data_IF_454815290766
#
_entry.id   IF_454815290766
#
_cell.length_a   1.000
_cell.length_b   1.000
_cell.length_c   1.000
_cell.angle_alpha   90.00
_cell.angle_beta   90.00
_cell.angle_gamma   90.00
#
_symmetry.space_group_name_H-M   'P 1'
#
loop_
_entity.id
_entity.type
_entity.pdbx_description
1 polymer ?
#
# COMPACT_ATOMS: atom_id res chain seq x y z
N UNK A 1 -4.35 -6.72 -13.26
CA UNK A 1 -3.94 -6.53 -11.86
C UNK A 1 -4.44 -5.57 -11.13
N UNK A 2 -4.41 -5.79 -9.88
CA UNK A 2 -5.19 -5.00 -8.67
C UNK A 2 -4.30 -3.68 -8.63
N UNK A 3 -5.25 -2.83 -8.50
CA UNK A 3 -4.92 -1.14 -8.26
C UNK A 3 -5.31 -0.93 -6.66
N UNK A 4 -5.35 -0.82 -5.38
CA UNK A 4 -5.67 -0.22 -4.24
C UNK A 4 -5.78 1.33 -3.95
N UNK A 5 -6.80 1.75 -3.52
CA UNK A 5 -6.59 2.88 -3.59
C UNK A 5 -6.47 3.38 -1.92
N UNK A 6 -5.04 3.57 -1.00
CA UNK A 6 -4.64 4.09 0.14
C UNK A 6 -5.61 5.20 0.67
N UNK A 7 -5.47 5.21 1.80
CA UNK A 7 -6.14 6.37 2.88
C UNK A 7 -7.44 6.81 2.82
N UNK A 8 -8.09 5.85 2.23
CA UNK A 8 -9.63 6.06 2.30
C UNK A 8 -10.12 6.47 3.74
N UNK A 9 -9.72 5.75 4.29
CA UNK A 9 -10.31 5.76 5.85
C UNK A 9 -10.39 7.66 6.31
N UNK A 10 -9.49 8.57 6.13
CA UNK A 10 -9.71 9.45 6.36
C UNK A 10 -11.01 10.55 6.10
N UNK A 11 -11.46 10.05 4.79
CA UNK A 11 -12.93 10.75 4.35
C UNK A 11 -13.62 9.95 4.52
N UNK A 12 -13.77 8.57 4.15
CA UNK A 12 -14.91 7.19 4.69
C UNK A 12 -16.20 7.39 5.45
N UNK A 13 -16.09 8.63 6.10
CA UNK A 13 -17.30 9.11 7.41
C UNK A 13 -17.60 10.31 6.75
N UNK A 14 -17.28 11.23 5.99
CA UNK A 14 -17.22 11.97 5.59
C UNK A 14 -17.94 12.05 3.78
N UNK A 15 -17.53 10.63 3.17
CA UNK A 15 -18.58 10.41 1.89
C UNK A 15 -19.46 9.48 2.04
N UNK A 16 -19.27 8.65 2.35
CA UNK A 16 -20.15 7.54 2.90
C UNK A 16 -20.28 6.57 1.68
N UNK A 17 -19.20 6.55 1.09
CA UNK A 17 -19.64 6.26 -0.36
C UNK A 17 -19.82 4.54 -0.23
N UNK A 18 -20.49 3.65 -0.99
CA UNK A 18 -20.69 1.83 -1.47
C UNK A 18 -19.20 2.26 -2.01
N UNK A 19 -18.43 1.32 -1.00
CA UNK A 19 -16.80 0.53 -1.17
C UNK A 19 -16.94 -0.88 -1.91
N UNK A 20 -17.94 -1.39 -1.87
CA UNK A 20 -18.51 -2.96 -1.80
C UNK A 20 -17.57 -3.13 -3.03
N UNK A 21 -17.29 -2.50 -4.00
CA UNK A 21 -16.73 -2.65 -5.58
C UNK A 21 -14.91 -2.33 -5.61
N UNK A 22 -14.70 -1.66 -4.82
CA UNK A 22 -13.38 -0.63 -4.82
C UNK A 22 -12.46 -1.01 -4.14
N UNK A 23 -11.04 -1.65 -4.62
CA UNK A 23 -9.63 -1.90 -3.69
C UNK A 23 -8.94 -1.00 -3.57
N UNK A 24 -9.29 -0.84 -1.63
CA UNK A 24 -8.76 0.13 -0.99
C UNK A 24 -7.24 -0.48 0.17
N UNK A 25 -6.90 0.29 0.56
CA UNK A 25 -5.77 0.35 1.29
C UNK A 25 -6.25 1.20 2.58
N UNK A 26 -5.76 0.82 3.52
CA UNK A 26 -5.69 1.22 5.14
C UNK A 26 -4.29 0.80 5.52
N UNK A 27 -4.05 1.89 6.34
CA UNK A 27 -3.30 1.32 7.80
C UNK A 27 -3.17 1.37 8.69
N UNK A 28 -2.87 0.30 9.82
CA UNK A 28 -3.40 0.16 10.86
C UNK A 28 -3.28 1.64 12.41
N UNK A 29 -2.10 2.19 11.38
CA UNK A 29 -2.12 3.35 12.32
C UNK A 29 -3.25 4.31 12.26
N UNK A 30 -4.20 4.47 11.31
CA UNK A 30 -5.26 5.02 11.18
C UNK A 30 -6.53 4.58 12.30
N UNK A 31 -6.35 3.06 12.62
CA UNK A 31 -6.97 2.37 13.48
C UNK A 31 -7.10 2.22 15.13
N UNK A 32 -5.55 2.74 15.19
CA UNK A 32 -5.13 2.66 16.63
C UNK A 32 -6.09 3.15 17.67
N UNK A 33 -7.47 3.75 17.47
CA UNK A 33 -8.20 3.65 18.44
C UNK A 33 -9.09 3.00 18.49
N UNK A 34 -9.06 2.13 17.76
CA UNK A 34 -9.64 0.24 17.98
C UNK A 34 -11.01 0.63 17.01
N UNK A 35 -11.45 1.36 16.54
CA UNK A 35 -12.87 2.05 15.55
C UNK A 35 -12.20 1.26 13.95
N UNK A 36 -13.04 0.92 13.37
CA UNK A 36 -12.55 0.82 11.77
C UNK A 36 -14.15 0.98 11.08
N UNK A 37 -14.47 1.44 9.74
CA UNK A 37 -15.40 1.61 8.74
C UNK A 37 -15.78 0.04 8.06
N UNK A 38 -16.71 0.01 7.87
CA UNK A 38 -17.32 -1.49 7.18
C UNK A 38 -16.53 -1.78 5.95
N UNK A 39 -15.66 -1.05 5.30
CA UNK A 39 -14.89 -1.28 4.08
C UNK A 39 -13.56 -2.25 4.95
N UNK A 40 -12.96 -2.37 6.09
CA UNK A 40 -11.98 -3.07 6.48
C UNK A 40 -12.69 -4.29 6.47
N UNK A 41 -13.64 -5.00 6.52
CA UNK A 41 -14.25 -6.46 6.46
C UNK A 41 -14.25 -6.93 5.12
N UNK A 42 -14.08 -6.06 3.79
CA UNK A 42 -14.23 -6.46 2.36
C UNK A 42 -13.12 -7.26 1.60
N UNK A 43 -13.48 -8.18 1.08
CA UNK A 43 -12.39 -9.03 0.26
C UNK A 43 -11.40 -8.46 -0.20
N UNK A 44 -12.37 -7.04 -0.63
CA UNK A 44 -10.78 -5.56 -1.78
C UNK A 44 -10.56 -4.74 -1.42
N UNK A 45 -9.96 -5.22 0.51
CA UNK A 45 -9.47 -4.94 1.16
C UNK A 45 -7.84 -5.12 1.39
N UNK A 46 -6.98 -4.46 1.68
CA UNK A 46 -5.63 -4.81 2.28
C UNK A 46 -5.18 -3.87 3.70
N UNK A 47 -4.45 -5.00 4.45
CA UNK A 47 -4.48 -3.59 5.53
C UNK A 47 -2.64 -3.35 5.48
N UNK A 48 -2.00 -2.40 5.93
CA UNK A 48 -0.30 -2.28 5.89
C UNK A 48 -0.60 -1.82 7.61
N UNK A 49 0.25 -2.49 7.80
CA UNK A 49 1.13 -2.41 9.26
C UNK A 49 1.21 -0.73 9.99
N UNK A 50 1.17 0.12 8.70
CA UNK A 50 1.41 1.52 9.32
C UNK A 50 2.68 1.77 10.17
N UNK A 51 3.90 0.89 9.76
CA UNK A 51 4.66 1.18 11.07
C UNK A 51 5.59 2.59 10.61
N UNK A 52 6.05 3.04 9.36
CA UNK A 52 6.45 3.80 8.87
C UNK A 52 5.81 5.21 9.39
N UNK A 53 4.73 5.63 9.55
CA UNK A 53 3.90 6.09 10.46
C UNK A 53 4.03 6.62 11.49
N UNK A 54 4.08 5.37 12.14
CA UNK A 54 4.38 5.44 13.68
C UNK A 54 6.28 5.50 13.91
N UNK A 55 7.28 5.41 13.16
CA UNK A 55 8.62 5.94 13.36
C UNK A 55 8.47 7.33 12.70
N UNK A 56 7.82 7.76 11.90
CA UNK A 56 7.91 9.35 11.53
C UNK A 56 7.75 10.52 12.83
N UNK A 57 7.13 9.99 13.86
CA UNK A 57 6.95 11.17 14.92
C UNK A 57 7.95 10.82 16.02
N UNK A 58 9.29 11.12 15.94
CA UNK A 58 10.14 11.59 16.66
C UNK A 58 10.48 10.38 17.88
N UNK A 59 9.95 9.03 18.09
CA UNK A 59 10.30 8.19 19.44
C UNK A 59 10.89 6.94 19.44
N UNK A 60 12.36 7.25 19.44
CA UNK A 60 13.47 6.84 19.89
C UNK A 60 13.49 5.53 20.67
N UNK A 61 12.23 5.46 21.77
CA UNK A 61 11.68 4.22 22.47
C UNK A 61 10.36 3.67 22.08
N UNK A 62 10.06 3.48 20.79
CA UNK A 62 8.55 3.13 20.06
C UNK A 62 8.63 1.33 21.09
N UNK A 63 7.35 1.08 21.71
CA UNK A 63 6.85 -0.23 21.67
C UNK A 63 6.76 -0.57 21.09
N UNK A 64 7.09 -1.85 19.97
CA UNK A 64 7.37 -2.56 18.57
C UNK A 64 6.78 -3.48 19.33
N UNK A 65 7.27 -4.25 20.60
CA UNK A 65 6.17 -5.54 20.86
C UNK A 65 4.94 -5.33 21.29
N UNK A 66 4.11 -3.75 21.58
CA UNK A 66 3.33 -3.76 22.15
C UNK A 66 2.65 -3.61 20.43
N UNK A 67 2.98 -2.48 20.09
CA UNK A 67 2.58 -2.24 18.35
C UNK A 67 2.54 -3.64 17.57
N UNK A 68 2.84 -4.90 17.76
CA UNK A 68 2.36 -5.99 16.55
C UNK A 68 1.60 -6.52 17.63
N UNK A 69 1.62 -6.78 18.75
CA UNK A 69 0.22 -7.54 19.86
C UNK A 69 -1.09 -6.85 19.23
N UNK A 70 -1.25 -5.64 19.38
CA UNK A 70 -2.26 -4.52 18.74
C UNK A 70 -2.53 -4.90 17.31
N UNK A 71 -1.57 -4.70 16.41
CA UNK A 71 -2.22 -4.99 15.63
C UNK A 71 -2.48 -6.39 14.76
N UNK A 72 -1.48 -7.53 15.75
CA UNK A 72 -2.41 -8.98 15.21
C UNK A 72 -3.76 -9.58 16.57
N UNK A 73 -3.96 -8.46 17.28
CA UNK A 73 -5.16 -8.77 17.28
C UNK A 73 -6.33 -7.95 16.82
N UNK A 74 -5.83 -6.90 16.29
CA UNK A 74 -7.11 -5.99 14.80
C UNK A 74 -7.16 -6.47 13.96
N UNK A 75 -6.22 -7.70 13.42
CA UNK A 75 -6.08 -7.81 12.36
C UNK A 75 -7.08 -9.65 12.52
N UNK A 76 -6.88 -10.26 13.44
CA UNK A 76 -7.67 -11.11 14.39
C UNK A 76 -9.54 -10.80 14.77
N UNK A 77 -9.35 -9.56 15.12
CA UNK A 77 -10.67 -9.53 15.49
C UNK A 77 -11.35 -9.02 14.43
N UNK A 78 -11.16 -8.88 13.33
CA UNK A 78 -11.57 -8.21 12.20
C UNK A 78 -11.69 -9.17 11.39
N UNK A 79 -11.27 -10.12 11.24
CA UNK A 79 -11.04 -11.21 10.22
C UNK A 79 -10.42 -10.43 8.29
N UNK A 80 -9.24 -9.88 8.93
CA UNK A 80 -8.58 -9.09 7.84
C UNK A 80 -7.85 -10.80 7.29
N UNK A 81 -8.48 -10.14 5.51
CA UNK A 81 -7.86 -11.24 5.21
C UNK A 81 -6.42 -11.00 3.93
N UNK A 82 -6.23 -9.75 3.78
CA UNK A 82 -4.63 -9.49 3.50
C UNK A 82 -4.04 -8.33 4.21
N UNK A 83 -2.73 -8.97 5.09
CA UNK A 83 -2.19 -7.62 5.73
C UNK A 83 -0.92 -7.70 5.37
N UNK A 84 0.12 -6.67 5.53
CA UNK A 84 1.52 -6.69 5.89
C UNK A 84 2.28 -6.92 6.63
N UNK A 85 3.36 -7.32 6.73
CA UNK A 85 3.87 -7.20 8.00
C UNK A 85 4.60 -6.07 8.38
N UNK A 86 5.25 -6.34 10.02
CA UNK A 86 6.16 -5.17 10.16
C UNK A 86 7.27 -4.56 9.11
N UNK A 87 7.55 -3.35 8.72
CA UNK A 87 8.53 -3.18 7.77
C UNK A 87 9.16 -1.94 8.69
N UNK A 88 10.43 -2.78 9.29
CA UNK A 88 10.94 -2.10 10.25
C UNK A 88 11.85 -2.63 10.77
N UNK A 89 12.31 -3.26 10.06
CA UNK A 89 14.43 -4.17 9.59
C UNK A 89 15.34 -3.10 9.80
N UNK A 90 15.15 -1.96 9.34
CA UNK A 90 15.96 -1.22 9.39
C UNK A 90 16.09 0.14 11.35
N UNK A 91 15.61 -0.41 11.69
CA UNK A 91 14.80 -0.25 13.20
C UNK A 91 14.90 -1.01 14.41
N UNK A 92 15.05 -2.35 14.16
CA UNK A 92 14.88 -3.32 14.85
C UNK A 92 15.63 -4.89 14.29
N UNK A 93 16.15 -4.70 13.23
CA UNK A 93 17.03 -5.89 12.69
C UNK A 93 15.94 -6.80 12.21
N UNK A 94 16.49 -7.70 10.97
CA UNK A 94 15.65 -8.62 10.45
C UNK A 94 15.11 -9.76 10.89
N UNK A 95 15.63 -10.30 12.40
CA UNK A 95 15.96 -11.29 13.14
C UNK A 95 14.52 -11.04 13.84
N UNK A 96 14.26 -10.06 14.40
CA UNK A 96 13.10 -9.10 14.94
C UNK A 96 11.90 -9.11 14.53
N UNK A 97 12.30 -9.00 12.98
CA UNK A 97 10.85 -8.81 12.50
C UNK A 97 10.38 -10.17 11.67
N UNK A 98 11.51 -11.19 11.54
CA UNK A 98 11.03 -12.53 11.13
C UNK A 98 10.04 -12.63 12.72
N UNK A 99 11.01 -12.65 13.86
CA UNK A 99 9.78 -13.07 14.99
C UNK A 99 8.60 -12.00 14.98
N UNK A 100 8.38 -11.07 14.59
CA UNK A 100 6.99 -10.09 14.69
C UNK A 100 5.95 -11.19 13.25
N UNK A 101 6.81 -11.34 12.39
CA UNK A 101 5.98 -11.96 11.18
C UNK A 101 5.59 -13.54 11.71
N UNK A 102 6.73 -14.59 12.48
CA UNK A 102 5.59 -15.81 13.04
C UNK A 102 5.05 -15.13 13.95
N UNK A 103 4.75 -14.60 14.83
CA UNK A 103 3.78 -13.74 15.68
C UNK A 103 2.73 -14.09 14.72
N UNK A 104 2.96 -12.87 14.17
CA UNK A 104 1.46 -12.35 13.30
C UNK A 104 0.48 -13.63 13.30
N UNK A 105 1.56 -14.71 12.33
CA UNK A 105 0.72 -15.71 11.47
C UNK A 105 0.19 -16.84 12.86
N UNK A 106 1.13 -17.04 13.84
CA UNK A 106 0.05 -17.95 14.59
C UNK A 106 -0.33 -16.94 15.53
N UNK A 107 -0.89 -15.69 15.52
CA UNK A 107 -1.75 -15.31 16.51
C UNK A 107 -2.96 -15.06 15.85
N UNK A 108 -2.88 -14.90 14.27
CA UNK A 108 -4.27 -14.31 13.13
C UNK A 108 -4.54 -15.89 12.55
N UNK A 109 -3.65 -17.01 12.36
CA UNK A 109 -3.63 -17.97 11.43
C UNK A 109 -3.60 -17.72 9.95
N UNK A 110 -3.01 -16.84 9.75
CA UNK A 110 -2.92 -15.91 8.23
C UNK A 110 -1.53 -15.50 7.98
N UNK A 111 -0.50 -15.57 7.29
CA UNK A 111 0.29 -15.51 6.24
C UNK A 111 0.38 -13.50 6.40
N UNK A 112 1.40 -13.28 7.32
CA UNK A 112 1.08 -11.85 6.44
C UNK A 112 2.16 -11.99 5.20
N UNK A 113 2.23 -10.49 4.60
CA UNK A 113 2.66 -10.16 3.74
C UNK A 113 4.24 -9.74 3.77
N UNK A 114 5.38 -10.43 3.46
CA UNK A 114 6.18 -9.68 3.53
C UNK A 114 6.96 -8.27 3.16
N UNK A 115 7.93 -7.52 3.27
CA UNK A 115 7.95 -6.40 2.49
C UNK A 115 9.40 -6.72 2.58
N UNK A 116 10.19 -6.94 1.21
CA UNK A 116 11.62 -6.88 0.77
C UNK A 116 12.35 -4.99 0.80
N UNK A 117 13.14 -5.02 1.84
CA UNK A 117 14.35 -3.85 0.90
C UNK A 117 15.78 -3.97 1.05
N UNK A 118 16.49 -3.45 0.14
CA UNK A 118 17.86 -3.60 -0.49
C UNK A 118 18.73 -4.01 0.46
N UNK A 119 18.77 -4.07 2.07
CA UNK A 119 19.72 -4.53 2.90
C UNK A 119 19.21 -5.99 3.31
N UNK A 120 18.35 -6.69 2.68
CA UNK A 120 18.40 -8.03 2.67
C UNK A 120 18.53 -8.75 1.92
N UNK A 121 18.74 -7.97 0.40
CA UNK A 121 19.64 -8.29 -0.38
C UNK A 121 18.76 -9.76 -1.63
N UNK A 122 18.99 -9.88 -2.51
CA UNK A 122 18.74 -10.61 -3.63
C UNK A 122 18.17 -11.86 -3.36
N UNK A 123 18.70 -12.90 -2.59
CA UNK A 123 18.98 -14.34 -2.03
C UNK A 123 17.88 -14.63 -1.24
N UNK A 124 17.90 -13.41 -0.21
CA UNK A 124 16.47 -12.96 0.67
C UNK A 124 15.25 -13.34 -0.06
N UNK A 125 15.20 -12.23 -1.01
CA UNK A 125 14.11 -11.55 -2.47
C UNK A 125 13.31 -13.60 -2.82
N UNK A 126 14.66 -14.17 -3.49
CA UNK A 126 14.36 -15.46 -3.89
C UNK A 126 13.70 -16.34 -3.00
N UNK A 127 14.36 -16.44 -1.71
CA UNK A 127 13.85 -17.51 -0.37
C UNK A 127 12.11 -16.80 -0.22
N UNK A 128 12.19 -15.88 -0.48
CA UNK A 128 10.68 -15.14 0.30
C UNK A 128 9.41 -15.48 -0.66
N UNK A 129 9.69 -15.24 -1.75
CA UNK A 129 8.64 -15.81 -2.81
C UNK A 129 8.61 -17.36 -3.06
N UNK A 130 9.28 -18.33 -2.74
CA UNK A 130 9.44 -19.71 -2.39
C UNK A 130 8.70 -20.00 -0.95
N UNK A 131 8.45 -18.93 0.20
CA UNK A 131 7.97 -19.42 1.11
C UNK A 131 6.85 -18.85 1.78
N UNK A 132 6.01 -17.44 0.61
CA UNK A 132 4.92 -17.11 0.81
C UNK A 132 4.35 -17.16 -0.39
N UNK A 133 2.90 -16.67 -0.15
CA UNK A 133 2.34 -16.52 -1.65
C UNK A 133 1.82 -15.66 -2.12
N UNK A 134 2.53 -14.39 -1.16
CA UNK A 134 2.13 -12.97 -1.58
C UNK A 134 3.39 -12.24 -1.08
N UNK A 135 4.19 -11.46 -1.88
CA UNK A 135 5.23 -10.94 -1.22
C UNK A 135 4.94 -9.26 -1.30
N UNK A 136 5.65 -8.39 -1.09
CA UNK A 136 5.96 -7.03 -1.96
C UNK A 136 7.05 -6.81 -1.28
N UNK A 137 6.95 -5.39 -2.48
CA UNK A 137 8.33 -4.18 -2.93
C UNK A 137 8.23 -3.01 -2.03
N UNK A 138 9.44 -2.13 -1.51
CA UNK A 138 8.74 -0.55 -1.08
C UNK A 138 9.30 0.04 -2.39
N UNK A 139 8.77 0.49 -2.71
CA UNK A 139 8.79 1.72 -3.94
C UNK A 139 8.72 2.90 -3.75
N UNK A 140 8.24 3.54 -2.31
CA UNK A 140 7.79 4.71 -1.87
C UNK A 140 9.24 5.79 -2.51
N UNK A 141 8.69 6.66 -2.73
CA UNK A 141 9.28 8.49 -2.83
C UNK A 141 9.98 8.83 -1.32
N UNK A 142 9.58 8.31 -0.64
CA UNK A 142 9.42 8.72 0.87
C UNK A 142 11.20 8.17 1.44
N UNK A 143 11.49 7.78 0.51
CA UNK A 143 13.30 6.81 0.87
C UNK A 143 13.93 6.80 -0.38
N UNK A 144 15.14 6.97 0.13
CA UNK A 144 16.86 6.74 -1.19
C UNK A 144 16.46 5.49 -1.72
N UNK A 145 15.88 4.67 -1.26
CA UNK A 145 16.11 3.60 -1.74
C UNK A 145 14.93 3.28 -3.08
N UNK A 146 13.47 3.20 -2.38
CA UNK A 146 12.28 3.61 -2.99
C UNK A 146 12.44 4.36 -4.34
N UNK A 147 13.03 5.41 -4.46
CA UNK A 147 13.06 6.33 -5.15
C UNK A 147 14.33 5.70 -6.21
N UNK A 148 15.18 4.76 -5.96
CA UNK A 148 16.09 4.34 -6.90
C UNK A 148 15.74 3.56 -7.54
N UNK A 149 14.80 2.34 -6.69
CA UNK A 149 14.16 1.60 -7.52
C UNK A 149 12.86 1.52 -8.53
N UNK A 150 12.12 2.82 -8.27
CA UNK A 150 11.11 3.03 -8.88
C UNK A 150 11.47 3.77 -10.29
N UNK A 151 12.84 4.26 -10.39
CA UNK A 151 13.01 4.48 -11.42
C UNK A 151 14.02 3.43 -12.35
N UNK A 152 14.20 2.25 -11.61
CA UNK A 152 14.79 1.35 -12.93
C UNK A 152 13.67 0.33 -12.98
N UNK A 153 13.27 0.46 -14.51
CA UNK A 153 12.10 -0.55 -14.43
C UNK A 153 12.72 -2.32 -14.74
N UNK A 154 13.78 -2.62 -15.33
CA UNK A 154 14.52 -3.33 -14.83
C UNK A 154 14.64 -3.96 -14.03
N UNK A 155 14.82 -3.61 -13.09
CA UNK A 155 15.42 -4.23 -11.58
C UNK A 155 13.76 -4.84 -11.50
N UNK A 156 12.81 -3.51 -10.95
CA UNK A 156 11.08 -4.04 -10.88
C UNK A 156 10.62 -5.35 -11.57
N UNK A 157 11.18 -5.46 -12.91
CA UNK A 157 11.01 -6.81 -13.96
C UNK A 157 11.80 -7.58 -13.52
N UNK A 158 12.67 -7.80 -12.75
CA UNK A 158 13.46 -8.67 -12.09
C UNK A 158 12.85 -9.22 -11.16
N UNK A 159 12.46 -8.32 -9.67
CA UNK A 159 11.61 -8.97 -8.79
C UNK A 159 10.53 -9.43 -9.16
N UNK A 160 9.93 -8.72 -10.50
CA UNK A 160 8.77 -9.70 -10.43
C UNK A 160 8.58 -10.83 -11.34
N UNK A 161 9.40 -11.13 -12.01
CA UNK A 161 9.80 -12.30 -12.68
C UNK A 161 10.35 -13.47 -11.85
N UNK A 162 11.29 -13.07 -10.43
CA UNK A 162 11.64 -14.22 -9.35
C UNK A 162 10.65 -14.35 -8.75
N UNK A 163 9.33 -13.81 -8.15
CA UNK A 163 8.48 -13.87 -7.47
C UNK A 163 7.27 -14.93 -8.64
N UNK A 164 7.25 -14.47 -9.62
CA UNK A 164 6.21 -15.30 -10.69
C UNK A 164 6.72 -16.43 -10.86
N UNK A 165 8.05 -16.79 -10.75
CA UNK A 165 8.74 -17.79 -11.49
C UNK A 165 8.55 -18.81 -10.05
N UNK A 166 8.46 -18.25 -8.63
CA UNK A 166 8.03 -19.25 -7.57
C UNK A 166 6.97 -19.60 -7.60
N UNK A 167 5.87 -19.25 -8.52
CA UNK A 167 4.49 -18.93 -7.90
C UNK A 167 3.69 -18.12 -7.12
N UNK A 168 4.89 -17.22 -6.87
CA UNK A 168 4.52 -16.03 -5.87
C UNK A 168 3.56 -15.25 -6.28
N UNK A 169 2.71 -14.18 -5.89
CA UNK A 169 2.18 -12.65 -6.08
C UNK A 169 3.42 -11.65 -5.42
N UNK A 170 2.98 -10.67 -6.16
CA UNK A 170 3.97 -9.32 -5.96
C UNK A 170 3.19 -8.25 -5.88
N UNK A 171 3.21 -7.54 -4.84
CA UNK A 171 2.79 -5.98 -5.06
C UNK A 171 4.12 -5.25 -4.38
N UNK A 172 3.45 -4.10 -5.44
CA UNK A 172 4.37 -2.79 -5.47
C UNK A 172 3.70 -1.85 -4.88
N UNK A 173 4.88 -1.46 -3.05
CA UNK A 173 4.08 -0.33 -2.50
C UNK A 173 4.37 0.79 -2.83
N UNK A 174 3.36 1.52 -2.57
CA UNK A 174 3.37 3.51 -3.16
C UNK A 174 3.67 3.22 -4.40
N UNK A 175 3.36 2.16 -5.68
CA UNK A 175 3.86 2.47 -6.73
C UNK A 175 2.93 2.90 -7.86
N UNK A 176 2.95 3.52 -8.14
CA UNK A 176 1.62 4.08 -9.23
C UNK A 176 2.20 5.22 -10.19
N UNK A 177 3.31 4.12 -11.16
CA UNK A 177 4.13 5.24 -12.44
C UNK A 177 2.92 4.28 -13.51
N UNK A 178 1.97 5.32 -13.64
CA UNK A 178 1.04 4.90 -14.55
C UNK A 178 1.60 4.71 -15.97
N UNK A 179 2.11 5.17 -16.44
CA UNK A 179 3.61 4.67 -17.55
C UNK A 179 4.08 3.43 -17.81
N UNK A 180 4.90 3.02 -16.58
CA UNK A 180 5.68 1.64 -16.48
C UNK A 180 4.83 0.51 -16.01
N UNK A 181 3.12 0.74 -15.36
CA UNK A 181 2.30 0.23 -15.02
C UNK A 181 2.19 -1.13 -16.18
N UNK A 182 1.76 -0.63 -17.41
CA UNK A 182 1.25 -1.52 -18.26
C UNK A 182 2.36 -2.34 -18.84
N UNK A 183 4.25 -2.33 -18.45
CA UNK A 183 5.05 -2.80 -18.93
C UNK A 183 5.36 -4.16 -17.92
N UNK A 184 5.23 -3.42 -16.45
CA UNK A 184 5.40 -4.05 -14.73
C UNK A 184 4.32 -4.79 -14.38
N UNK A 185 3.77 -5.87 -14.52
CA UNK A 185 3.23 -6.59 -14.27
C UNK A 185 2.81 -7.25 -12.96
N UNK A 186 3.08 -6.19 -12.08
CA UNK A 186 2.41 -6.63 -10.75
C UNK A 186 1.38 -6.95 -10.46
N UNK A 187 0.88 -8.11 -9.42
CA UNK A 187 -0.36 -8.64 -9.29
C UNK A 187 -1.55 -7.50 -8.55
N UNK A 188 -0.51 -6.32 -7.29
CA UNK A 188 -1.24 -4.84 -7.45
C UNK A 188 -0.05 -4.57 -6.94
N UNK A 189 -0.81 -2.94 -6.76
CA UNK A 189 -0.04 -1.91 -6.32
C UNK A 189 -0.94 -0.75 -5.48
N UNK A 190 -0.52 -0.24 -5.13
CA UNK A 190 -1.16 0.91 -4.49
C UNK A 190 -0.76 2.71 -4.66
N UNK A 191 -2.08 3.02 -4.22
CA UNK A 191 -1.63 4.71 -4.67
C UNK A 191 -2.52 5.52 -3.34
N UNK A 192 -1.56 6.73 -3.38
CA UNK A 192 -2.18 7.62 -2.66
C UNK A 192 -2.59 9.09 -3.75
N UNK A 193 -1.87 8.76 -4.77
CA UNK A 193 -2.29 9.81 -5.71
C UNK A 193 -3.16 10.77 -5.86
N UNK A 194 -4.71 9.90 -5.47
CA UNK A 194 -5.95 10.49 -5.76
C UNK A 194 -6.42 11.72 -4.77
N UNK A 195 -5.59 11.79 -3.92
CA UNK A 195 -5.03 13.22 -2.52
C UNK A 195 -4.74 14.15 -3.14
N UNK A 196 -3.85 14.13 -4.38
CA UNK A 196 -3.19 15.26 -5.00
C UNK A 196 -4.06 16.73 -5.03
N UNK A 197 -5.27 16.84 -4.97
CA UNK A 197 -6.53 17.34 -4.72
C UNK A 197 -6.48 18.42 -3.89
N UNK A 198 -6.33 17.37 -2.19
CA UNK A 198 -5.30 18.61 -1.21
C UNK A 198 -3.72 18.98 -0.88
N UNK A 199 -2.96 17.70 -1.70
CA UNK A 199 -1.81 18.14 -1.19
C UNK A 199 -1.41 19.33 -2.48
N UNK A 200 -1.89 19.64 -3.25
CA UNK A 200 -1.20 20.49 -4.68
C UNK A 200 -2.57 21.23 -5.50
N UNK A 201 -3.34 20.59 -4.94
CA UNK A 201 -4.85 21.36 -5.83
C UNK A 201 -4.61 20.32 -7.16
N UNK A 202 -4.69 19.39 -7.12
CA UNK A 202 -4.57 18.79 -8.93
C UNK A 202 -5.70 18.26 -8.94
N UNK A 203 -6.08 18.08 -10.42
CA UNK A 203 -7.68 18.01 -10.74
C UNK A 203 -7.36 16.40 -11.67
N UNK A 204 -7.59 15.33 -11.68
CA UNK A 204 -6.77 14.01 -11.97
C UNK A 204 -8.45 13.74 -13.41
N UNK A 205 -8.23 13.28 -14.18
CA UNK A 205 -9.29 13.07 -15.23
C UNK A 205 -8.56 11.76 -15.80
N UNK A 206 -9.54 10.53 -15.82
CA UNK A 206 -9.29 9.48 -16.52
C UNK A 206 -9.74 9.15 -17.94
N UNK A 207 -9.21 9.50 -19.28
CA UNK A 207 -9.34 9.68 -20.49
C UNK A 207 -9.74 8.37 -20.93
N UNK A 208 -9.42 7.25 -20.32
CA UNK A 208 -10.13 6.03 -20.79
C UNK A 208 -8.64 4.66 -21.35
N UNK A 209 -7.60 6.11 -20.86
CA UNK A 209 -6.29 4.80 -21.15
C UNK A 209 -5.27 5.06 -19.96
N UNK A 210 -5.31 6.27 -19.65
CA UNK A 210 -4.85 7.05 -18.61
C UNK A 210 -5.14 7.89 -17.89
N UNK A 211 -4.68 8.26 -16.60
CA UNK A 211 -4.90 9.14 -15.60
C UNK A 211 -3.95 10.60 -16.16
N UNK A 212 -5.02 11.56 -16.53
CA UNK A 212 -4.53 12.60 -17.08
C UNK A 212 -4.40 14.14 -15.42
N UNK A 213 -3.76 14.78 -15.17
CA UNK A 213 -3.77 15.99 -13.66
C UNK A 213 -3.66 17.02 -15.09
N UNK A 214 -4.31 18.30 -14.50
CA UNK A 214 -4.36 19.64 -14.05
C UNK A 214 -3.74 20.62 -13.19
N UNK A 215 -2.60 21.39 -12.72
CA UNK A 215 -2.33 22.01 -11.77
C UNK A 215 -3.57 23.43 -11.76
N UNK A 216 -3.89 23.98 -10.52
CA UNK A 216 -4.26 25.30 -10.46
C UNK A 216 -3.94 26.20 -11.56
N UNK A 217 -4.50 26.82 -11.90
CA UNK A 217 -3.61 28.48 -12.31
C UNK A 217 -2.77 28.67 -11.65
N UNK A 218 -1.67 29.86 -12.04
CA UNK A 218 -1.05 30.82 -11.70
C UNK A 218 -1.35 31.29 -10.95
N UNK A 219 -1.05 31.26 -9.32
CA UNK A 219 -1.44 32.05 -8.42
C UNK A 219 -2.33 31.76 -7.64
N UNK A 220 -3.40 30.68 -8.49
CA UNK A 220 -4.83 30.56 -7.72
C UNK A 220 -4.46 29.14 -7.04
N UNK A 221 -5.37 28.81 -5.87
CA UNK A 221 -5.77 27.72 -4.79
C UNK A 221 -7.15 27.30 -4.73
N UNK A 222 -6.68 25.34 -5.17
CA UNK A 222 -8.36 25.05 -5.23
C UNK A 222 -9.05 25.59 -4.04
N UNK A 223 -10.28 25.92 -4.08
CA UNK A 223 -11.28 26.99 -3.42
C UNK A 223 -12.11 25.07 -2.19
N UNK A 224 -12.40 24.49 -2.86
CA UNK A 224 -12.54 22.78 -1.99
C UNK A 224 -11.86 21.84 -1.99
N UNK A 225 -11.16 21.51 -1.32
CA UNK A 225 -9.98 20.63 -1.41
C UNK A 225 -10.72 19.27 -1.35
N UNK A 226 -11.74 18.97 -0.68
CA UNK A 226 -12.90 17.96 -0.29
C UNK A 226 -12.97 17.21 -1.21
N UNK A 227 -13.92 18.62 -2.20
CA UNK A 227 -14.38 18.37 -3.87
C UNK A 227 -13.34 17.81 -4.74
N UNK A 228 -12.68 18.43 -4.29
CA UNK A 228 -10.99 17.51 -4.99
C UNK A 228 -11.12 16.24 -5.26
N UNK A 229 -10.41 15.90 -3.94
CA UNK A 229 -10.24 14.46 -3.62
C UNK A 229 -11.59 14.00 -3.89
N UNK A 230 -12.30 14.27 -3.64
CA UNK A 230 -13.43 13.11 -4.10
C UNK A 230 -13.96 13.16 -5.67
N UNK A 231 -13.64 14.40 -6.31
CA UNK A 231 -13.30 13.93 -7.90
C UNK A 231 -12.77 13.23 -8.41
N UNK A 232 -10.97 13.46 -7.77
CA UNK A 232 -9.68 12.33 -7.88
C UNK A 232 -10.20 11.21 -7.80
N UNK A 233 -10.95 10.77 -6.55
CA UNK A 233 -11.19 9.11 -6.32
C UNK A 233 -11.75 8.58 -7.18
N UNK A 234 -13.02 9.41 -7.39
CA UNK A 234 -14.01 8.98 -8.65
C UNK A 234 -13.38 8.56 -9.57
N UNK A 235 -12.12 9.47 -10.18
CA UNK A 235 -11.53 8.87 -11.59
C UNK A 235 -10.75 8.05 -11.05
N UNK A 236 -9.78 7.74 -9.90
CA UNK A 236 -9.15 6.90 -9.93
C UNK A 236 -9.91 5.62 -9.82
N UNK A 237 -11.01 5.20 -9.01
CA UNK A 237 -11.47 4.32 -9.50
C UNK A 237 -12.52 4.32 -10.89
N UNK A 238 -12.41 4.74 -11.61
CA UNK A 238 -12.80 3.94 -12.80
C UNK A 238 -11.54 3.68 -13.82
N UNK A 239 -9.81 4.45 -13.05
CA UNK A 239 -8.47 3.78 -13.33
C UNK A 239 -8.24 2.57 -12.94
N UNK A 240 -8.41 2.26 -11.65
CA UNK A 240 -8.61 0.90 -11.04
C UNK A 240 -9.57 -0.22 -11.90
N UNK A 241 -11.06 -0.14 -11.77
CA UNK A 241 -11.46 -1.01 -13.27
C UNK A 241 -10.83 -1.18 -14.51
N UNK A 242 -10.07 -0.31 -15.13
CA UNK A 242 -9.85 -0.72 -16.51
C UNK A 242 -8.42 -1.15 -15.87
N UNK A 243 -7.59 -0.71 -14.88
CA UNK A 243 -6.01 -1.50 -14.61
C UNK A 243 -6.43 -3.20 -14.69
N UNK A 244 -7.85 -3.36 -13.51
CA UNK A 244 -8.36 -4.85 -13.33
C UNK A 244 -8.46 -5.72 -14.42
N UNK A 245 -8.69 -5.10 -15.51
CA UNK A 245 -9.54 -5.61 -16.82
C UNK A 245 -8.70 -5.57 -17.60
N UNK A 246 -7.70 -5.13 -18.12
CA UNK A 246 -6.65 -4.29 -18.74
C UNK A 246 -5.07 -4.55 -18.94
N UNK A 247 -4.70 -4.82 -17.41
CA UNK A 247 -3.08 -5.09 -17.29
C UNK A 247 -3.09 -6.14 -16.43
#
# INVERSE_FOLDING_TARGET
MILYLASYKTCAKRWNLDTKDIYLLSSFWEHKSGNCDSFVYQDRHILDSGAFSAFSGKNNNFDWDGYVRKYANFVYKNNIRLFFELDIDIVVGIDKVEYYREYLKDRTGRNPIPVWHSNRGKDYFVKMCEDYPYVAIGTTLATDEGRKIRKNPMILKWFIDQAHTAGSRIHGLGFTNTTFLKYLRFDSVDSTTWLSGTRFGQIYSFDGEKMIYQDPPKGMRVKDHDLANRRNFSEWVKYQRYVERYL
#
